data_IF_707241236437
#
_entry.id   IF_707241236437
#
_cell.length_a   1.000
_cell.length_b   1.000
_cell.length_c   1.000
_cell.angle_alpha   90.00
_cell.angle_beta   90.00
_cell.angle_gamma   90.00
#
_symmetry.space_group_name_H-M   'P 1'
#
loop_
_entity.id
_entity.type
_entity.pdbx_description
1 polymer ?
#
# COMPACT_ATOMS: atom_id res chain seq x y z
N UNK A 1 -30.88 -2.85 2.96
CA UNK A 1 -29.29 -3.83 3.50
C UNK A 1 -29.08 -5.20 3.01
N UNK A 2 -29.86 -5.19 1.74
CA UNK A 2 -29.28 -6.93 0.63
C UNK A 2 -28.37 -6.34 -0.03
N UNK A 3 -27.90 -5.32 -0.64
CA UNK A 3 -27.13 -5.35 -1.98
C UNK A 3 -25.34 -5.37 -1.03
N UNK A 4 -24.73 -5.52 0.04
CA UNK A 4 -23.67 -5.51 0.10
C UNK A 4 -23.05 -6.89 -0.19
N UNK A 5 -24.19 -7.92 0.44
CA UNK A 5 -23.41 -9.05 -0.14
C UNK A 5 -23.03 -9.62 -1.18
N UNK A 6 -24.51 -9.12 -2.11
CA UNK A 6 -24.21 -9.28 -3.91
C UNK A 6 -22.49 -8.33 -4.42
N UNK A 7 -22.67 -6.95 -4.11
CA UNK A 7 -21.74 -6.33 -4.28
C UNK A 7 -20.23 -6.90 -4.06
N UNK A 8 -20.00 -7.56 -2.56
CA UNK A 8 -18.97 -8.02 -1.89
C UNK A 8 -18.51 -9.59 -3.24
N UNK A 9 -19.78 -10.08 -3.25
CA UNK A 9 -19.55 -11.37 -4.62
C UNK A 9 -19.28 -11.13 -5.66
N UNK A 10 -19.74 -9.79 -6.34
CA UNK A 10 -19.05 -9.43 -7.63
C UNK A 10 -17.71 -9.40 -7.55
N UNK A 11 -17.34 -8.07 -6.50
CA UNK A 11 -15.49 -8.19 -6.79
C UNK A 11 -14.78 -8.87 -6.39
N UNK A 12 -15.13 -10.19 -5.65
CA UNK A 12 -14.63 -11.33 -5.26
C UNK A 12 -14.50 -11.99 -7.01
N UNK A 13 -15.54 -12.22 -7.72
CA UNK A 13 -15.59 -12.85 -8.86
C UNK A 13 -14.33 -11.97 -9.57
N UNK A 14 -14.66 -10.24 -9.71
CA UNK A 14 -14.05 -9.67 -10.45
C UNK A 14 -12.46 -10.25 -10.65
N UNK A 15 -11.92 -9.98 -9.11
CA UNK A 15 -10.57 -9.97 -8.62
C UNK A 15 -10.30 -11.63 -8.98
N UNK A 16 -10.84 -12.94 -8.75
CA UNK A 16 -10.63 -14.20 -9.61
C UNK A 16 -10.39 -13.89 -10.89
N UNK A 17 -10.86 -13.51 -11.93
CA UNK A 17 -10.66 -13.06 -13.08
C UNK A 17 -9.10 -12.49 -13.24
N UNK A 18 -8.87 -11.47 -12.44
CA UNK A 18 -7.47 -10.67 -12.69
C UNK A 18 -6.32 -11.66 -11.59
N UNK A 19 -7.03 -12.53 -11.12
CA UNK A 19 -5.56 -13.36 -10.35
C UNK A 19 -5.30 -13.90 -11.17
N UNK A 20 -3.91 -14.11 -12.10
CA UNK A 20 -3.80 -14.98 -13.25
C UNK A 20 -3.77 -16.29 -12.76
N UNK A 21 -4.69 -17.52 -13.45
CA UNK A 21 -4.55 -18.86 -12.75
C UNK A 21 -3.65 -19.49 -13.39
N UNK A 22 -2.78 -19.22 -14.54
CA UNK A 22 -1.20 -19.35 -15.15
C UNK A 22 -0.01 -18.88 -14.15
N UNK A 23 0.03 -17.85 -13.81
CA UNK A 23 0.89 -17.68 -12.70
C UNK A 23 0.78 -18.43 -11.09
N UNK A 24 2.07 -19.24 -11.06
CA UNK A 24 2.24 -19.84 -10.14
C UNK A 24 2.90 -18.89 -8.91
N UNK A 25 2.34 -17.27 -9.18
CA UNK A 25 2.56 -16.70 -8.06
C UNK A 25 1.06 -16.35 -7.82
N UNK A 26 0.76 -16.44 -6.25
CA UNK A 26 -0.08 -15.44 -5.38
C UNK A 26 -0.04 -14.36 -6.00
N UNK A 27 -1.07 -13.09 -6.96
CA UNK A 27 -0.62 -11.88 -7.07
C UNK A 27 0.29 -11.12 -5.60
N UNK A 28 0.72 -10.40 -6.17
CA UNK A 28 1.48 -9.72 -5.02
C UNK A 28 0.67 -8.40 -4.35
N UNK A 29 -0.92 -8.47 -5.48
CA UNK A 29 -1.76 -7.65 -4.59
C UNK A 29 -2.31 -7.90 -3.38
N UNK A 30 -1.36 -9.37 -2.68
CA UNK A 30 -2.49 -9.81 -1.32
C UNK A 30 -1.24 -9.24 -0.36
N UNK A 31 -0.01 -9.01 -1.05
CA UNK A 31 1.23 -8.85 0.37
C UNK A 31 0.66 -7.28 1.03
N UNK A 32 0.69 -7.51 2.02
CA UNK A 32 -0.25 -5.78 2.68
C UNK A 32 1.31 -6.07 3.45
N UNK A 33 1.86 -4.24 4.04
CA UNK A 33 2.29 -4.06 5.16
C UNK A 33 1.75 -4.81 6.51
N UNK A 34 2.90 -4.95 7.52
CA UNK A 34 1.89 -5.19 8.95
C UNK A 34 0.61 -4.06 9.24
N UNK A 35 -0.32 -4.68 9.45
CA UNK A 35 -1.61 -4.19 9.85
C UNK A 35 -1.57 -3.48 10.74
N UNK A 36 -0.53 -3.29 11.56
CA UNK A 36 -0.42 -2.50 12.84
C UNK A 36 0.41 -0.63 12.08
N UNK A 37 1.11 -1.18 11.18
CA UNK A 37 1.70 -0.41 10.38
C UNK A 37 0.64 0.68 9.36
N UNK A 38 -0.33 -0.14 8.99
CA UNK A 38 -1.77 0.55 7.90
C UNK A 38 -2.27 0.47 8.98
N UNK A 39 -2.69 0.66 10.04
CA UNK A 39 -3.76 1.31 10.83
C UNK A 39 -3.35 2.45 10.88
N UNK A 40 -2.39 2.71 11.53
CA UNK A 40 -1.68 4.57 12.17
C UNK A 40 -1.49 5.32 10.27
N UNK A 41 -2.13 4.81 9.52
CA UNK A 41 -1.91 5.36 7.96
C UNK A 41 -3.50 6.46 7.97
N UNK A 42 -3.48 7.51 7.84
CA UNK A 42 -4.74 7.90 7.27
C UNK A 42 -4.97 7.41 6.09
N UNK A 43 -4.12 7.20 4.70
CA UNK A 43 -4.40 6.85 3.78
C UNK A 43 -3.64 5.88 3.38
N UNK A 44 -4.12 4.72 2.68
CA UNK A 44 -3.45 3.98 1.39
C UNK A 44 -3.49 3.79 -0.07
N UNK A 45 -2.12 4.09 -0.38
CA UNK A 45 -2.04 4.77 -1.86
C UNK A 45 -2.15 4.05 -3.26
N UNK A 46 -2.31 2.25 -2.65
CA UNK A 46 -2.19 0.95 -3.42
C UNK A 46 -2.89 0.01 -2.31
N UNK A 47 -4.24 -0.11 -2.42
CA UNK A 47 -5.12 -0.84 -1.75
C UNK A 47 -6.30 -1.49 -2.37
N UNK A 48 -7.03 -2.09 -2.04
CA UNK A 48 -8.52 -3.17 -2.66
C UNK A 48 -9.00 -2.91 -1.06
N UNK A 49 -10.82 -3.05 -1.99
CA UNK A 49 -11.25 -2.91 -0.81
C UNK A 49 -10.80 -4.82 0.52
N UNK A 50 -9.94 -5.55 -0.55
CA UNK A 50 -9.79 -6.99 0.38
C UNK A 50 -8.72 -6.26 1.16
N UNK A 51 -7.77 -5.92 0.96
CA UNK A 51 -6.58 -5.76 2.25
C UNK A 51 -6.90 -4.36 2.82
N UNK A 52 -7.25 -3.21 2.52
CA UNK A 52 -6.87 -1.59 2.96
C UNK A 52 -7.32 -1.73 4.53
N UNK A 53 -6.26 -1.13 5.42
CA UNK A 53 -6.72 -1.24 6.71
C UNK A 53 -6.37 0.05 7.16
N UNK A 54 -6.86 0.98 6.84
CA UNK A 54 -6.69 2.24 7.24
C UNK A 54 -8.04 2.21 8.02
N UNK A 55 -8.31 3.32 9.30
CA UNK A 55 -9.20 3.48 10.46
C UNK A 55 -10.28 4.31 9.22
N UNK A 56 -10.21 5.04 8.88
CA UNK A 56 -10.71 5.81 7.77
C UNK A 56 -11.86 5.12 6.68
N UNK A 57 -11.53 4.27 6.79
CA UNK A 57 -11.86 3.03 5.36
C UNK A 57 -11.51 3.78 3.95
N UNK A 58 -10.58 4.86 4.39
CA UNK A 58 -10.60 5.82 2.61
C UNK A 58 -9.61 5.51 1.92
N UNK A 59 -9.19 4.78 0.73
CA UNK A 59 -8.18 4.03 0.58
C UNK A 59 -7.89 4.30 -1.38
N UNK A 60 -6.45 4.89 -1.94
CA UNK A 60 -6.79 4.61 -3.59
C UNK A 60 -6.38 3.03 -3.62
N UNK A 61 -7.10 2.75 -5.39
CA UNK A 61 -7.49 1.70 -5.79
C UNK A 61 -7.39 1.43 -6.98
N UNK A 62 -7.20 0.43 -7.32
CA UNK A 62 -6.76 0.14 -9.33
C UNK A 62 -7.89 0.20 -10.01
N UNK A 63 -8.96 0.51 -9.37
CA UNK A 63 -10.51 0.13 -10.41
C UNK A 63 -11.76 1.20 -9.17
N UNK A 64 -11.51 2.63 -8.95
CA UNK A 64 -12.03 3.25 -8.34
C UNK A 64 -13.79 3.01 -8.99
N UNK A 65 -14.00 3.61 -10.06
CA UNK A 65 -15.31 3.22 -10.62
C UNK A 65 -16.25 2.09 -10.48
N UNK A 66 -15.35 0.67 -10.00
CA UNK A 66 -15.76 -0.29 -9.25
C UNK A 66 -15.92 -0.35 -7.61
N UNK A 67 -15.16 0.19 -7.17
CA UNK A 67 -14.47 -0.14 -5.80
C UNK A 67 -15.23 1.19 -4.67
N UNK A 68 -15.47 2.43 -5.39
CA UNK A 68 -16.26 3.63 -4.69
C UNK A 68 -16.91 3.22 -3.44
N UNK A 69 -17.65 1.97 -3.78
CA UNK A 69 -18.83 1.67 -2.74
C UNK A 69 -18.16 1.02 -1.58
N UNK A 70 -16.87 0.50 -2.11
CA UNK A 70 -16.14 0.01 -0.61
C UNK A 70 -14.99 0.79 -0.01
N UNK A 71 -14.58 2.12 -0.27
CA UNK A 71 -13.90 3.38 0.22
C UNK A 71 -13.05 3.34 -0.98
N UNK A 72 -13.44 3.12 -1.88
CA UNK A 72 -12.40 3.88 -2.84
C UNK A 72 -12.28 5.23 -3.18
N UNK A 73 -11.24 6.18 -3.02
CA UNK A 73 -11.69 7.41 -3.14
C UNK A 73 -10.89 8.05 -4.50
N UNK A 74 -9.95 6.96 -5.48
CA UNK A 74 -9.75 6.83 -6.61
C UNK A 74 -8.30 6.43 -6.68
N UNK A 75 -7.79 6.44 -8.33
CA UNK A 75 -6.64 6.17 -8.22
C UNK A 75 -5.31 6.97 -8.32
N UNK A 76 -4.13 5.79 -7.87
CA UNK A 76 -3.06 6.68 -8.06
C UNK A 76 -2.54 7.16 -9.76
N UNK A 77 -1.93 8.37 -10.38
CA UNK A 77 -1.77 9.09 -9.32
C UNK A 77 -2.84 10.23 -8.61
N UNK A 78 -3.74 10.09 -9.61
CA UNK A 78 -4.57 11.53 -9.68
C UNK A 78 -5.37 11.67 -8.86
N UNK A 79 -5.14 10.75 -7.33
CA UNK A 79 -6.22 10.86 -5.80
C UNK A 79 -5.05 11.74 -5.67
N UNK A 80 -3.75 11.75 -5.57
CA UNK A 80 -3.00 12.57 -4.59
C UNK A 80 -3.44 13.98 -4.68
N UNK A 81 -4.24 14.70 -5.39
CA UNK A 81 -4.41 16.00 -5.53
C UNK A 81 -5.75 16.12 -4.50
N UNK A 82 -6.20 15.37 -4.34
CA UNK A 82 -7.34 15.41 -3.30
C UNK A 82 -6.78 14.62 -1.55
N UNK A 83 -5.77 14.28 -1.67
CA UNK A 83 -4.53 14.03 -0.15
C UNK A 83 -5.01 15.30 0.61
N UNK A 84 -5.48 15.23 1.54
CA UNK A 84 -5.10 16.55 2.46
C UNK A 84 -3.34 16.26 2.93
N UNK A 85 -2.92 18.12 2.76
CA UNK A 85 -1.76 18.13 3.32
C UNK A 85 -1.06 17.45 4.46
N UNK A 86 0.10 17.34 4.65
CA UNK A 86 0.38 16.60 6.21
C UNK A 86 -0.13 15.18 6.39
N UNK A 87 -0.78 14.40 5.63
CA UNK A 87 -1.61 13.55 5.72
C UNK A 87 -0.34 12.06 6.17
N UNK A 88 -0.68 10.96 6.99
CA UNK A 88 0.48 10.21 6.47
C UNK A 88 -0.32 9.23 5.46
N UNK A 89 0.58 8.80 4.37
CA UNK A 89 0.84 8.37 3.49
C UNK A 89 0.94 6.93 2.98
N UNK A 90 0.57 5.66 3.20
CA UNK A 90 1.46 4.50 3.03
C UNK A 90 1.20 3.96 1.65
N UNK A 91 2.66 4.17 1.38
CA UNK A 91 2.67 3.61 -0.20
C UNK A 91 3.59 2.14 -0.52
N UNK A 92 2.87 1.44 -0.90
CA UNK A 92 2.97 0.29 -0.94
C UNK A 92 2.61 -0.43 -2.86
N UNK A 93 3.41 0.08 -3.26
CA UNK A 93 3.18 -0.03 -5.28
C UNK A 93 3.74 -1.20 -4.88
N UNK A 94 2.43 -1.98 -6.07
CA UNK A 94 2.77 -2.88 -6.74
C UNK A 94 4.35 -3.62 -7.71
N UNK A 95 4.49 -4.38 -7.40
CA UNK A 95 6.14 -4.81 -8.07
C UNK A 95 6.06 -4.74 -9.22
N UNK A 96 6.07 -3.82 -10.42
CA UNK A 96 5.70 -3.16 -11.73
C UNK A 96 6.94 -2.13 -11.89
N UNK A 97 7.69 -2.46 -12.71
CA UNK A 97 8.61 -0.78 -12.84
C UNK A 97 8.24 0.50 -13.10
N UNK A 98 6.86 0.25 -13.40
CA UNK A 98 6.33 1.38 -14.26
C UNK A 98 5.78 2.29 -12.62
N UNK A 99 4.87 1.56 -12.12
CA UNK A 99 4.44 2.34 -10.53
C UNK A 99 5.55 2.40 -9.93
N UNK A 100 6.90 1.48 -9.62
CA UNK A 100 7.93 2.25 -8.78
C UNK A 100 8.65 3.78 -9.55
N UNK A 101 8.90 3.67 -10.52
CA UNK A 101 9.73 4.47 -11.28
C UNK A 101 8.83 5.87 -11.00
N UNK A 102 7.26 5.64 -11.22
CA UNK A 102 6.88 7.07 -11.21
C UNK A 102 6.55 7.62 -9.87
N UNK A 103 6.30 6.75 -8.55
CA UNK A 103 6.47 6.88 -7.24
C UNK A 103 7.89 7.28 -6.63
N UNK A 104 8.94 6.83 -7.33
CA UNK A 104 10.28 7.48 -7.21
C UNK A 104 10.40 8.98 -7.79
N UNK A 105 10.50 9.08 -9.20
CA UNK A 105 10.22 10.32 -9.56
C UNK A 105 9.39 11.12 -8.64
N UNK A 106 8.64 11.21 -8.35
CA UNK A 106 7.72 11.78 -7.67
C UNK A 106 7.97 12.23 -5.80
N UNK A 107 8.79 11.63 -5.51
CA UNK A 107 9.12 11.14 -3.97
C UNK A 107 9.46 12.69 -3.33
N UNK A 108 10.04 13.23 -3.95
CA UNK A 108 10.67 14.58 -3.42
C UNK A 108 9.12 15.36 -2.82
N UNK A 109 8.18 15.72 -4.33
CA UNK A 109 7.22 16.28 -4.12
C UNK A 109 6.04 15.61 -2.78
N UNK A 110 6.17 14.58 -2.86
CA UNK A 110 5.10 13.60 -2.02
C UNK A 110 5.84 13.67 -0.71
N UNK A 111 7.15 13.96 0.05
CA UNK A 111 7.84 14.67 0.88
C UNK A 111 7.44 15.57 0.99
N UNK A 112 7.36 16.53 0.56
CA UNK A 112 6.94 17.57 0.85
C UNK A 112 5.44 18.05 1.07
N UNK A 113 4.72 16.92 0.11
CA UNK A 113 3.37 17.17 0.79
C UNK A 113 2.77 16.50 1.74
N UNK A 114 3.10 15.16 2.10
CA UNK A 114 2.72 14.23 3.12
C UNK A 114 3.63 13.69 3.94
N UNK A 115 2.94 12.94 4.82
CA UNK A 115 4.15 12.04 5.76
C UNK A 115 3.91 10.77 5.54
N UNK A 116 5.01 10.28 4.71
CA UNK A 116 5.41 9.03 3.73
C UNK A 116 5.36 8.00 4.70
N UNK A 117 4.85 6.55 4.80
CA UNK A 117 5.24 5.29 5.27
C UNK A 117 5.55 4.65 3.40
N UNK A 118 6.67 4.03 3.38
CA UNK A 118 6.99 3.65 1.95
C UNK A 118 7.52 2.06 2.10
N UNK A 119 7.14 1.31 1.36
CA UNK A 119 7.78 0.06 1.35
C UNK A 119 7.28 -0.37 0.11
N UNK A 120 8.47 -0.40 -0.91
CA UNK A 120 9.21 -0.45 -2.37
C UNK A 120 9.98 -1.55 -2.47
N UNK A 121 9.83 -2.60 -3.18
CA UNK A 121 10.56 -3.13 -3.66
C UNK A 121 12.49 -3.28 -4.13
N UNK A 122 13.11 -3.14 -3.43
CA UNK A 122 14.90 -3.36 -3.87
C UNK A 122 14.45 -3.86 -5.24
N UNK A 123 14.88 -3.19 -6.55
CA UNK A 123 15.34 -3.38 -7.42
C UNK A 123 16.75 -3.02 -8.38
N UNK A 124 17.16 -3.66 -8.72
CA UNK A 124 18.28 -3.02 -9.86
C UNK A 124 17.92 -1.88 -10.94
N UNK A 125 17.74 -0.40 -10.29
CA UNK A 125 17.43 0.72 -11.01
C UNK A 125 17.65 1.69 -11.15
N UNK A 126 17.97 2.78 -11.99
CA UNK A 126 18.71 3.94 -12.15
C UNK A 126 18.47 5.28 -10.51
N UNK A 127 17.32 4.65 -10.24
CA UNK A 127 16.35 5.45 -9.17
C UNK A 127 17.50 4.93 -7.72
N UNK A 128 17.77 3.81 -8.04
CA UNK A 128 18.26 2.95 -6.76
C UNK A 128 19.38 3.93 -5.66
N UNK A 129 20.52 4.41 -6.59
CA UNK A 129 21.42 5.01 -6.39
C UNK A 129 20.87 6.29 -5.00
N UNK A 130 19.32 6.61 -5.48
CA UNK A 130 18.83 7.70 -5.01
C UNK A 130 18.53 7.71 -3.67
N UNK A 131 18.47 6.37 -3.20
CA UNK A 131 17.13 5.65 -2.12
C UNK A 131 18.20 6.13 -0.99
N UNK A 132 19.55 5.71 -0.83
CA UNK A 132 20.03 6.30 0.82
C UNK A 132 20.31 7.51 1.07
N UNK A 133 20.05 8.51 0.04
CA UNK A 133 20.15 9.94 -0.09
C UNK A 133 18.55 9.78 0.65
N UNK A 134 17.73 9.84 -0.23
CA UNK A 134 16.09 10.26 -0.20
C UNK A 134 15.23 9.75 0.83
N UNK A 135 15.80 8.44 1.20
CA UNK A 135 15.34 7.68 2.65
C UNK A 135 16.34 7.14 3.84
N UNK A 136 16.55 8.22 4.43
CA UNK A 136 18.15 8.23 5.75
C UNK A 136 16.85 6.94 6.48
N UNK A 137 17.97 6.02 6.90
CA UNK A 137 17.44 5.11 8.11
C UNK A 137 16.34 4.19 7.97
N UNK A 138 15.99 3.74 6.46
CA UNK A 138 15.34 2.70 5.93
C UNK A 138 16.32 1.33 6.43
N UNK A 139 15.12 0.49 6.43
CA UNK A 139 15.19 -0.62 7.16
C UNK A 139 14.82 -1.82 5.95
N UNK A 140 14.94 -3.30 5.94
CA UNK A 140 14.74 -3.69 5.55
C UNK A 140 13.55 -4.95 5.70
N UNK A 141 12.53 -5.01 5.26
CA UNK A 141 11.40 -5.67 5.63
C UNK A 141 11.79 -7.16 5.39
N UNK A 142 11.21 -8.08 6.32
CA UNK A 142 11.49 -9.82 6.38
C UNK A 142 10.48 -10.26 6.26
N UNK A 143 9.15 -9.54 6.45
CA UNK A 143 7.93 -10.43 6.09
C UNK A 143 6.91 -9.31 5.70
N UNK A 144 6.09 -9.69 4.96
CA UNK A 144 4.91 -9.45 4.71
C UNK A 144 3.51 -10.25 5.22
N UNK A 145 2.38 -9.06 5.67
CA UNK A 145 1.08 -9.53 5.85
C UNK A 145 0.18 -10.42 5.27
N UNK A 146 0.01 -11.35 4.74
CA UNK A 146 -0.94 -12.03 4.42
C UNK A 146 -2.34 -12.39 5.05
N UNK A 147 -2.87 -11.38 4.06
CA UNK A 147 -4.62 -11.41 4.90
C UNK A 147 -5.48 -12.27 4.63
N UNK A 148 -5.18 -13.07 3.99
CA UNK A 148 -5.70 -14.70 3.44
C UNK A 148 -5.38 -15.70 4.68
N UNK A 149 -4.30 -15.79 4.77
CA UNK A 149 -3.87 -16.25 6.09
C UNK A 149 -4.01 -16.16 7.27
N UNK A 150 -3.88 -14.68 7.77
CA UNK A 150 -4.08 -13.69 8.88
C UNK A 150 -2.61 -14.23 9.44
N UNK A 151 -1.31 -14.51 8.97
CA UNK A 151 -0.40 -14.99 8.76
C UNK A 151 0.92 -14.39 8.56
N UNK A 152 1.93 -13.95 8.84
CA UNK A 152 2.95 -13.66 8.54
C UNK A 152 3.60 -14.13 7.31
N UNK A 153 4.00 -14.09 6.36
CA UNK A 153 5.07 -14.86 5.39
C UNK A 153 6.63 -13.89 4.87
N UNK A 154 7.15 -14.56 4.64
CA UNK A 154 8.87 -14.57 4.50
C UNK A 154 8.97 -13.63 3.26
N UNK A 155 9.36 -12.43 2.95
CA UNK A 155 9.73 -11.79 1.86
C UNK A 155 10.09 -12.60 0.94
N UNK A 156 9.86 -12.57 -0.09
CA UNK A 156 10.08 -13.60 -1.05
C UNK A 156 11.31 -12.58 -2.13
N UNK A 157 11.19 -11.09 -1.87
CA UNK A 157 11.98 -9.96 -2.47
C UNK A 157 12.39 -9.15 -1.76
N UNK A 158 13.64 -8.46 -1.47
CA UNK A 158 13.96 -7.42 -0.43
C UNK A 158 13.24 -5.96 -0.64
N UNK A 159 12.90 -5.90 0.21
CA UNK A 159 11.91 -4.70 0.21
C UNK A 159 12.21 -3.74 1.49
N UNK A 160 12.57 -2.40 0.96
CA UNK A 160 13.14 -1.17 1.72
C UNK A 160 11.19 -0.68 2.55
N UNK A 161 11.64 -0.89 3.40
CA UNK A 161 10.71 0.29 4.63
C UNK A 161 11.32 1.32 4.78
N UNK A 162 10.63 2.02 5.26
CA UNK A 162 10.62 3.85 5.35
C UNK A 162 10.03 4.43 5.89
N UNK A 163 9.61 5.23 7.01
CA UNK A 163 9.12 6.30 7.33
C UNK A 163 9.31 7.29 7.71
N UNK A 164 8.55 8.37 6.77
CA UNK A 164 9.21 9.84 7.56
C UNK A 164 8.92 10.36 8.79
N UNK A 165 10.33 10.84 9.54
CA UNK A 165 10.35 11.20 10.81
C UNK A 165 9.58 11.28 11.33
N UNK A 166 8.41 12.61 10.84
CA UNK A 166 6.98 13.27 10.97
C UNK A 166 5.92 12.67 11.78
N UNK A 167 6.04 11.09 11.07
CA UNK A 167 5.03 9.98 11.67
C UNK A 167 5.17 10.16 12.93
N UNK A 168 3.87 9.36 13.42
CA UNK A 168 3.97 9.77 14.57
C UNK A 168 4.63 8.18 15.19
N UNK A 169 5.62 8.07 16.15
CA UNK A 169 5.87 6.89 16.88
C UNK A 169 4.74 5.50 17.12
N UNK A 170 5.09 4.28 16.53
CA UNK A 170 4.36 3.52 17.23
C UNK A 170 4.17 3.37 18.97
N UNK A 171 2.89 3.49 19.05
CA UNK A 171 2.53 3.37 20.43
C UNK A 171 2.18 1.82 20.62
N UNK A 172 3.59 1.20 21.62
CA UNK A 172 2.92 -0.43 21.47
C UNK A 172 1.62 -0.67 22.02
N UNK A 173 1.74 -1.94 21.66
CA UNK A 173 -0.22 -2.50 22.13
C UNK A 173 0.02 -1.44 23.64
N UNK A 174 -1.30 -1.35 24.39
CA UNK A 174 -1.73 -1.08 25.45
C UNK A 174 -1.52 -2.53 26.53
N UNK A 175 -0.33 -2.28 27.00
CA UNK A 175 -0.03 -3.52 28.29
C UNK A 175 -1.45 -3.14 29.26
N UNK A 176 -2.00 -3.93 29.16
CA UNK A 176 -3.49 -4.34 29.82
C UNK A 176 -3.79 -5.57 29.97
#
# INVERSE_FOLDING_TARGET
EKKKPLEIARLLALYSVFDNPLSNRRSGVHLGLDPELRRQSDYELFASPLNAAVSNGRFASKWPHVEWRFGSIGSYPSVLQFLPVNSIVCVNPPFTEAYLADVMDRLAELKLRFRLRIAVPIQEMPWRKKLASSLPSAELLKTYYDASTENHTDVLHPTLLWEDPRCPTRQGPPTG
#
